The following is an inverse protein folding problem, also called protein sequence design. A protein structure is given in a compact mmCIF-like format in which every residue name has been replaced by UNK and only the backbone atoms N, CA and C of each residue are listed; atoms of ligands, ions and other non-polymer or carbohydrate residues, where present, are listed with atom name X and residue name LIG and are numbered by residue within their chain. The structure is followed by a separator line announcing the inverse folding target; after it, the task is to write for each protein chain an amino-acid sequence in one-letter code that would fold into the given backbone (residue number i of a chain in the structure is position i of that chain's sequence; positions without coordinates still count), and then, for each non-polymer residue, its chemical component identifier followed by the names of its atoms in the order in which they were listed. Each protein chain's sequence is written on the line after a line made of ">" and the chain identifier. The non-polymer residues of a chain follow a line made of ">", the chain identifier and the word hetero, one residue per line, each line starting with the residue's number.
data_IF_503303440122
#
_entry.id   IF_503303440122
#
_cell.length_a   1.000
_cell.length_b   1.000
_cell.length_c   1.000
_cell.angle_alpha   90.00
_cell.angle_beta   90.00
_cell.angle_gamma   90.00
#
_symmetry.space_group_name_H-M   'P 1'
#
loop_
_entity.id
_entity.type
_entity.pdbx_description
1 polymer ?
#
# COMPACT_ATOMS: atom_id res chain seq x y z
N UNK A 1 66.42 -54.41 -11.45
CA UNK A 1 65.06 -53.67 -12.12
C UNK A 1 63.56 -52.91 -11.19
N UNK A 2 63.61 -52.01 -10.87
CA UNK A 2 62.32 -51.54 -10.11
C UNK A 2 61.11 -52.38 -10.01
N UNK A 3 59.90 -53.01 -9.70
CA UNK A 3 58.91 -53.03 -8.74
C UNK A 3 58.20 -52.56 -8.91
N UNK A 4 56.95 -51.70 -9.33
CA UNK A 4 56.33 -50.91 -9.13
C UNK A 4 55.16 -51.68 -8.71
N UNK A 5 54.55 -51.01 -7.64
CA UNK A 5 53.10 -51.14 -6.77
C UNK A 5 52.30 -50.45 -7.08
N UNK A 6 51.36 -51.17 -7.67
CA UNK A 6 49.92 -50.57 -8.25
C UNK A 6 48.85 -50.41 -6.90
N UNK A 7 48.50 -49.13 -6.60
CA UNK A 7 47.91 -48.92 -5.40
C UNK A 7 46.09 -48.56 -6.70
N UNK A 8 45.32 -49.58 -5.69
CA UNK A 8 44.36 -49.23 -6.49
C UNK A 8 43.24 -48.55 -5.76
N UNK A 9 42.78 -47.25 -6.28
CA UNK A 9 41.90 -46.05 -5.04
C UNK A 9 40.66 -46.51 -5.59
N UNK A 10 39.80 -47.35 -5.13
CA UNK A 10 38.42 -47.12 -5.17
C UNK A 10 37.29 -45.60 -4.49
N UNK A 11 37.56 -45.10 -5.64
CA UNK A 11 36.08 -43.83 -5.35
C UNK A 11 34.92 -44.09 -4.91
N UNK A 12 34.57 -44.07 -3.45
CA UNK A 12 33.36 -44.60 -3.29
C UNK A 12 32.61 -42.96 -3.43
N UNK A 13 31.85 -42.84 -4.69
CA UNK A 13 30.55 -41.58 -4.46
C UNK A 13 30.03 -41.49 -3.09
N UNK A 14 29.81 -40.61 -2.17
CA UNK A 14 29.24 -40.04 -1.17
C UNK A 14 28.20 -39.41 -2.24
N UNK A 15 27.09 -39.76 -2.09
CA UNK A 15 25.74 -39.18 -2.87
C UNK A 15 25.51 -38.27 -1.85
N UNK A 16 25.61 -36.79 -1.31
CA UNK A 16 25.00 -36.16 -0.50
C UNK A 16 23.86 -35.68 -0.91
N UNK A 17 22.95 -36.17 -0.71
CA UNK A 17 21.46 -35.71 -0.12
C UNK A 17 21.32 -34.30 0.26
N UNK A 18 21.11 -33.56 -0.12
CA UNK A 18 20.50 -32.07 -0.02
C UNK A 18 19.38 -31.79 0.79
N UNK A 19 19.11 -31.37 2.05
CA UNK A 19 17.90 -31.48 2.78
C UNK A 19 16.68 -30.64 1.70
N UNK A 20 15.79 -30.95 1.24
CA UNK A 20 14.79 -30.13 0.66
C UNK A 20 15.06 -29.40 1.92
N UNK A 21 14.83 -28.03 2.08
CA UNK A 21 13.89 -27.56 2.88
C UNK A 21 12.45 -27.66 2.74
N UNK A 22 11.29 -27.93 3.54
CA UNK A 22 9.99 -27.74 3.79
C UNK A 22 10.19 -26.46 3.40
N UNK A 23 9.04 -26.35 2.70
CA UNK A 23 8.52 -24.55 2.63
C UNK A 23 7.84 -24.44 3.62
N UNK A 24 8.29 -23.66 4.00
CA UNK A 24 7.37 -23.23 5.33
C UNK A 24 6.05 -22.58 4.97
N UNK A 25 4.78 -22.79 5.73
CA UNK A 25 3.43 -22.92 5.49
C UNK A 25 3.39 -20.98 5.74
N UNK A 26 1.96 -20.99 4.95
CA UNK A 26 1.76 -19.55 5.17
C UNK A 26 1.95 -18.95 6.21
N UNK A 27 2.45 -17.26 6.60
CA UNK A 27 2.95 -17.04 7.42
C UNK A 27 1.46 -15.74 8.35
N UNK A 28 0.36 -15.94 8.12
CA UNK A 28 -0.77 -16.03 8.30
C UNK A 28 -1.87 -17.02 7.95
N UNK A 29 -3.22 -16.72 8.65
CA UNK A 29 -4.19 -17.44 8.25
C UNK A 29 -5.10 -16.82 7.11
N UNK A 30 -5.95 -17.14 6.57
CA UNK A 30 -6.73 -16.53 5.94
C UNK A 30 -7.41 -15.11 6.51
N UNK A 31 -7.85 -14.02 5.34
CA UNK A 31 -8.57 -13.30 6.15
C UNK A 31 -10.04 -13.50 6.56
N UNK A 32 -10.60 -13.29 7.75
CA UNK A 32 -11.75 -13.28 8.09
C UNK A 32 -12.85 -11.96 7.28
N UNK A 33 -14.16 -13.01 7.92
CA UNK A 33 -15.29 -11.95 7.63
C UNK A 33 -15.19 -10.74 8.08
N UNK A 34 -15.51 -9.13 7.20
CA UNK A 34 -15.19 -8.22 7.44
C UNK A 34 -16.30 -7.56 8.07
N UNK A 35 -16.08 -6.56 9.07
CA UNK A 35 -16.66 -6.05 9.93
C UNK A 35 -17.11 -4.22 9.78
N UNK A 36 -17.76 -3.50 10.18
CA UNK A 36 -17.60 -1.94 9.56
C UNK A 36 -16.27 -1.26 10.73
N UNK A 37 -15.60 -0.79 10.24
CA UNK A 37 -15.12 0.40 10.91
C UNK A 37 -15.27 1.16 11.21
N UNK A 38 -15.51 0.94 12.79
CA UNK A 38 -16.49 2.27 13.81
C UNK A 38 -15.39 3.37 14.11
N UNK A 39 -16.00 4.14 13.88
CA UNK A 39 -16.20 5.64 14.87
C UNK A 39 -17.68 6.04 15.81
N UNK A 40 -17.04 6.32 16.50
CA UNK A 40 -18.42 6.65 17.72
C UNK A 40 -19.40 7.65 17.07
N UNK A 41 -19.64 7.78 15.29
CA UNK A 41 -20.57 7.94 14.96
C UNK A 41 -20.80 7.67 13.58
N UNK A 42 -21.24 6.38 13.85
CA UNK A 42 -21.59 5.43 12.83
C UNK A 42 -20.36 5.04 11.90
N UNK A 43 -20.14 4.48 10.79
CA UNK A 43 -19.33 3.90 9.47
C UNK A 43 -18.26 5.14 9.72
N UNK A 44 -16.89 4.69 9.59
CA UNK A 44 -15.98 6.00 8.52
C UNK A 44 -16.63 5.80 7.62
N UNK A 45 -17.02 7.02 7.12
CA UNK A 45 -17.58 7.89 5.81
C UNK A 45 -16.27 7.91 4.81
N UNK A 46 -16.02 7.42 3.81
CA UNK A 46 -14.97 7.99 3.39
C UNK A 46 -14.28 6.68 2.09
N UNK A 47 -13.01 6.94 1.95
CA UNK A 47 -11.86 5.91 1.66
C UNK A 47 -10.73 6.44 1.26
N UNK A 48 -9.71 5.70 1.30
CA UNK A 48 -8.21 5.58 1.25
C UNK A 48 -8.13 5.01 3.17
N UNK A 49 -8.84 4.53 3.46
CA UNK A 49 -8.38 3.84 5.29
C UNK A 49 -6.57 3.68 4.76
N UNK A 50 -6.16 4.26 5.84
CA UNK A 50 -4.85 3.78 6.37
C UNK A 50 -4.61 3.71 7.72
N UNK A 51 -4.27 2.82 8.30
CA UNK A 51 -3.86 2.51 9.75
C UNK A 51 -2.40 3.22 9.84
N UNK A 52 -1.93 3.98 10.58
CA UNK A 52 -0.52 4.09 11.14
C UNK A 52 0.04 2.84 11.91
N UNK A 53 1.48 3.17 11.53
CA UNK A 53 2.39 1.98 12.35
C UNK A 53 2.37 1.47 13.04
N UNK A 54 1.68 2.28 14.25
CA UNK A 54 1.52 2.25 15.99
C UNK A 54 0.11 1.79 15.90
N UNK A 55 -0.78 2.04 14.59
CA UNK A 55 -2.07 1.34 15.08
C UNK A 55 -3.08 2.40 15.67
N UNK A 56 -2.57 3.32 16.39
CA UNK A 56 -3.42 4.40 17.37
C UNK A 56 -4.31 5.46 16.35
N UNK A 57 -3.84 5.70 14.75
CA UNK A 57 -4.92 6.55 14.29
C UNK A 57 -5.12 5.51 12.68
N UNK A 58 -6.00 6.05 12.55
CA UNK A 58 -6.81 5.47 10.91
C UNK A 58 -6.94 6.72 10.30
N UNK A 59 -6.27 7.20 8.89
CA UNK A 59 -6.39 8.04 8.27
C UNK A 59 -7.73 8.07 7.28
N UNK A 60 -8.36 8.77 6.70
CA UNK A 60 -8.86 8.63 5.64
C UNK A 60 -9.47 9.83 4.80
N UNK A 61 -9.89 10.00 3.88
CA UNK A 61 -10.90 11.19 2.89
C UNK A 61 -12.06 10.79 2.49
N UNK A 62 -12.66 11.85 3.12
CA UNK A 62 -14.27 11.84 2.77
C UNK A 62 -14.77 13.14 2.35
N UNK A 63 -16.37 13.28 2.31
CA UNK A 63 -17.19 14.61 1.60
C UNK A 63 -17.71 14.73 2.59
N UNK A 64 -17.44 14.69 4.13
CA UNK A 64 -18.37 15.08 5.12
C UNK A 64 -18.23 16.76 5.47
N UNK A 65 -19.18 17.26 5.92
CA UNK A 65 -19.51 18.47 6.32
C UNK A 65 -18.51 18.72 7.72
N UNK A 66 -18.10 19.91 7.54
CA UNK A 66 -17.21 20.31 8.39
C UNK A 66 -15.65 20.48 7.73
N UNK A 67 -15.21 19.72 6.15
CA UNK A 67 -14.25 19.87 5.35
C UNK A 67 -13.94 21.38 4.84
N UNK A 68 -12.84 21.45 4.39
CA UNK A 68 -12.82 22.53 3.63
C UNK A 68 -12.46 22.62 2.25
N UNK A 69 -12.35 21.21 1.62
CA UNK A 69 -12.79 21.05 -0.11
C UNK A 69 -14.07 20.20 -0.48
N UNK A 70 -14.40 19.50 -1.32
CA UNK A 70 -14.80 18.67 -1.67
C UNK A 70 -15.06 17.27 -1.54
N UNK A 71 -13.37 17.07 -1.45
CA UNK A 71 -13.01 15.77 -0.55
C UNK A 71 -11.65 16.16 0.37
N UNK A 72 -12.01 15.87 1.73
CA UNK A 72 -11.02 16.04 2.32
C UNK A 72 -10.26 14.95 3.36
N UNK A 73 -9.08 14.78 4.19
CA UNK A 73 -8.21 14.24 4.93
C UNK A 73 -8.68 14.12 6.19
N UNK A 74 -9.04 13.45 7.07
CA UNK A 74 -9.41 13.10 7.97
C UNK A 74 -8.34 12.18 9.13
N UNK A 75 -8.94 11.94 10.38
CA UNK A 75 -8.04 10.88 11.25
C UNK A 75 -8.64 10.76 12.74
N UNK A 76 -9.22 8.93 12.48
CA UNK A 76 -9.76 8.94 14.06
C UNK A 76 -8.49 8.35 14.34
N UNK A 77 -8.70 8.45 15.78
CA UNK A 77 -7.69 8.24 17.18
C UNK A 77 -8.01 7.02 17.85
N UNK A 78 -7.71 6.41 18.60
CA UNK A 78 -7.75 5.05 19.98
C UNK A 78 -6.83 5.12 20.84
N UNK A 79 -7.08 4.58 22.04
CA UNK A 79 -6.52 4.36 23.01
C UNK A 79 -5.14 2.96 22.52
N UNK A 80 -5.90 2.11 22.15
CA UNK A 80 -4.85 0.99 21.79
C UNK A 80 -5.46 0.01 20.78
N UNK A 81 -4.84 -0.95 20.19
CA UNK A 81 -5.16 -1.48 19.14
C UNK A 81 -6.64 -2.66 19.26
N UNK A 82 -7.23 -2.54 20.38
CA UNK A 82 -8.13 -3.19 20.58
C UNK A 82 -9.86 -2.36 20.88
N UNK A 83 -9.25 -1.02 21.35
CA UNK A 83 -10.13 -0.58 21.02
C UNK A 83 -11.09 0.21 19.93
N UNK A 84 -12.26 0.85 20.13
CA UNK A 84 -12.60 1.38 18.86
C UNK A 84 -12.46 2.43 18.58
N UNK A 85 -12.50 3.09 17.38
CA UNK A 85 -11.78 4.75 16.81
C UNK A 85 -12.55 5.32 17.48
N UNK A 86 -12.18 6.41 17.52
CA UNK A 86 -12.79 7.95 18.26
C UNK A 86 -13.27 8.45 17.09
N UNK A 87 -14.22 9.60 17.85
CA UNK A 87 -14.80 10.43 16.42
C UNK A 87 -13.56 10.68 15.52
N UNK A 88 -14.07 10.88 14.26
CA UNK A 88 -13.07 11.49 13.09
C UNK A 88 -12.38 13.23 13.13
N UNK A 89 -11.49 13.85 13.31
CA UNK A 89 -11.13 15.07 12.93
C UNK A 89 -10.42 15.69 11.56
N UNK A 90 -10.94 16.85 11.07
CA UNK A 90 -10.14 17.04 10.19
C UNK A 90 -9.17 17.67 9.98
N UNK A 91 -8.11 16.95 9.18
CA UNK A 91 -7.00 17.51 9.50
C UNK A 91 -6.87 19.59 8.67
N UNK A 92 -5.79 20.04 9.43
CA UNK A 92 -6.27 21.40 9.17
C UNK A 92 -5.79 22.07 8.00
N UNK A 93 -5.50 23.22 7.64
CA UNK A 93 -4.44 23.77 6.35
C UNK A 93 -3.14 23.75 6.96
N UNK A 94 -2.51 23.13 6.42
CA UNK A 94 -2.61 23.31 5.02
C UNK A 94 -2.81 21.67 4.52
N UNK A 95 -2.75 20.77 4.80
CA UNK A 95 -3.16 19.45 4.67
C UNK A 95 -4.04 19.53 4.19
N UNK A 96 -5.50 19.89 4.52
CA UNK A 96 -6.18 20.16 3.22
C UNK A 96 -6.42 21.20 2.30
N UNK A 97 -6.88 21.51 1.64
CA UNK A 97 -7.44 23.04 1.37
C UNK A 97 -8.85 22.86 0.21
N UNK A 98 -8.83 23.80 -0.20
CA UNK A 98 -10.05 24.15 -1.03
C UNK A 98 -9.87 23.25 -2.24
N UNK A 99 -9.48 22.27 -2.58
CA UNK A 99 -9.18 21.15 -3.80
C UNK A 99 -9.33 19.97 -3.20
N UNK A 100 -9.86 18.76 -3.85
CA UNK A 100 -9.98 17.50 -3.00
C UNK A 100 -8.45 16.79 -2.97
N UNK A 101 -8.15 16.74 -1.46
CA UNK A 101 -7.29 15.94 -0.74
C UNK A 101 -7.54 14.60 -0.21
N UNK A 102 -6.80 13.82 -0.48
CA UNK A 102 -7.13 12.48 -0.66
C UNK A 102 -5.85 11.11 -0.57
N UNK A 103 -6.53 10.23 -0.08
CA UNK A 103 -5.65 8.54 0.07
C UNK A 103 -3.85 9.01 0.41
N UNK A 104 -4.08 9.35 1.70
CA UNK A 104 -3.43 9.62 3.17
C UNK A 104 -2.62 8.33 2.97
N UNK A 105 -1.10 8.71 3.21
CA UNK A 105 -0.75 7.33 4.58
C UNK A 105 0.53 8.01 5.42
N UNK A 106 0.44 7.72 6.12
CA UNK A 106 1.32 7.86 7.44
C UNK A 106 2.75 6.76 7.35
N UNK A 107 3.79 7.24 7.41
CA UNK A 107 4.92 6.31 7.24
C UNK A 107 5.90 6.61 8.31
N UNK A 108 5.78 7.20 9.94
CA UNK A 108 5.76 7.68 10.52
C UNK A 108 6.70 8.81 10.92
N UNK A 109 7.36 8.79 12.15
CA UNK A 109 8.12 10.13 12.18
C UNK A 109 7.21 11.54 12.13
N UNK A 110 6.42 11.24 11.98
CA UNK A 110 5.18 12.71 11.87
C UNK A 110 4.73 12.58 10.13
N UNK A 111 5.67 11.94 9.22
CA UNK A 111 4.91 12.31 8.25
C UNK A 111 3.76 11.68 7.61
N UNK A 112 3.24 12.46 6.23
CA UNK A 112 1.58 11.72 5.76
C UNK A 112 2.45 12.23 4.30
N UNK A 113 2.46 11.28 3.54
CA UNK A 113 2.06 11.19 2.21
C UNK A 113 0.74 11.49 1.91
N UNK A 114 0.28 11.89 0.48
CA UNK A 114 -1.03 12.01 0.62
C UNK A 114 -0.88 12.77 -1.18
N UNK A 115 -2.73 12.43 -1.76
CA UNK A 115 -2.96 13.25 -2.83
C UNK A 115 -3.56 14.57 -2.66
N UNK A 116 -3.20 15.60 -3.75
CA UNK A 116 -3.78 16.47 -4.22
C UNK A 116 -4.02 17.16 -5.23
N UNK A 117 -5.14 17.53 -5.04
CA UNK A 117 -5.84 18.24 -6.55
C UNK A 117 -5.37 19.92 -6.49
N UNK A 118 -4.31 19.86 -5.64
CA UNK A 118 -4.07 21.52 -5.44
C UNK A 118 -3.18 22.06 -6.89
N UNK A 119 -3.67 21.97 -8.09
CA UNK A 119 -2.82 23.38 -9.05
C UNK A 119 -2.35 23.79 -8.34
N UNK A 120 -1.47 24.64 -9.69
CA UNK A 120 -0.19 25.65 -9.49
C UNK A 120 0.59 25.94 -10.64
N UNK A 121 1.47 27.09 -10.39
CA UNK A 121 2.33 26.88 -11.47
C UNK A 121 2.84 25.67 -12.11
N UNK A 122 3.61 25.00 -11.05
CA UNK A 122 4.42 23.72 -11.19
C UNK A 122 3.42 22.44 -11.08
N UNK A 123 2.15 22.04 -11.16
CA UNK A 123 1.37 21.03 -11.15
C UNK A 123 1.64 19.88 -12.75
N UNK A 124 1.94 19.10 -11.89
CA UNK A 124 2.56 17.89 -12.91
C UNK A 124 1.10 17.09 -13.90
N UNK A 125 0.42 16.87 -13.25
CA UNK A 125 -1.25 16.29 -13.51
C UNK A 125 -2.17 16.67 -13.15
N UNK A 126 -3.28 16.50 -12.80
CA UNK A 126 -4.60 16.33 -12.22
C UNK A 126 -4.78 16.11 -10.61
N UNK A 127 -4.09 15.33 -10.05
CA UNK A 127 -4.03 14.95 -8.84
C UNK A 127 -2.75 14.67 -8.50
N UNK A 128 -1.88 14.94 -7.68
CA UNK A 128 -0.26 15.28 -7.29
C UNK A 128 0.06 14.83 -6.06
N UNK A 129 0.89 13.67 -5.77
CA UNK A 129 1.63 13.18 -4.48
C UNK A 129 2.50 13.96 -3.73
N UNK A 130 1.95 14.72 -2.46
CA UNK A 130 2.55 15.32 -1.64
C UNK A 130 3.21 14.78 -0.54
N UNK A 131 4.19 15.13 -0.08
CA UNK A 131 4.49 14.95 1.03
C UNK A 131 4.51 15.77 2.26
N UNK A 132 4.30 15.95 3.07
CA UNK A 132 4.14 16.68 4.69
C UNK A 132 4.69 16.12 5.76
N UNK A 133 4.58 17.11 6.91
CA UNK A 133 5.10 16.70 8.30
C UNK A 133 4.19 17.43 9.18
N UNK A 134 3.89 16.44 10.55
CA UNK A 134 3.12 17.33 11.76
C UNK A 134 4.37 17.57 12.51
N UNK A 135 4.56 18.64 12.75
CA UNK A 135 5.22 19.41 13.81
C UNK A 135 4.81 19.70 15.25
N UNK A 136 5.09 18.79 16.09
CA UNK A 136 4.01 19.05 17.39
C UNK A 136 3.73 20.42 18.29
N UNK A 137 5.15 21.53 17.81
CA UNK A 137 5.04 22.39 18.53
C UNK A 137 4.09 23.71 17.62
N UNK A 138 4.33 23.18 16.16
CA UNK A 138 3.96 24.26 14.93
C UNK A 138 2.61 23.87 14.00
N UNK A 139 2.10 22.44 14.48
CA UNK A 139 1.27 22.30 13.32
C UNK A 139 1.91 21.19 12.30
N UNK A 140 0.88 20.94 10.94
CA UNK A 140 1.66 20.36 9.87
C UNK A 140 2.34 21.60 8.80
N UNK A 141 3.18 21.50 8.34
CA UNK A 141 4.04 21.77 7.46
C UNK A 141 3.24 22.30 6.53
N UNK A 142 4.18 23.33 5.43
CA UNK A 142 3.02 23.43 4.30
C UNK A 142 4.03 22.11 2.76
N UNK A 143 2.69 21.62 2.34
CA UNK A 143 2.82 19.95 1.99
C UNK A 143 3.98 20.38 0.59
N UNK A 144 4.88 19.64 0.14
CA UNK A 144 5.76 19.39 -0.61
C UNK A 144 5.33 18.74 -1.96
N UNK A 145 5.17 19.13 -3.15
CA UNK A 145 4.75 18.15 -4.13
C UNK A 145 5.82 17.14 -4.67
N UNK A 146 5.91 16.23 -4.83
CA UNK A 146 7.09 15.31 -5.56
C UNK A 146 6.96 16.00 -6.81
N UNK A 147 8.13 15.45 -7.56
CA UNK A 147 8.45 16.35 -9.34
C UNK A 147 7.59 15.45 -10.08
N UNK A 148 7.51 16.18 -11.20
CA UNK A 148 6.79 15.62 -12.59
C UNK A 148 7.83 14.72 -13.18
N UNK A 149 7.26 13.58 -13.61
CA UNK A 149 7.45 12.30 -14.16
C UNK A 149 8.24 12.74 -15.98
N UNK A 150 7.55 13.65 -16.11
CA UNK A 150 7.85 13.91 -17.61
C UNK A 150 9.66 14.88 -17.60
N UNK A 151 9.89 15.60 -16.71
CA UNK A 151 10.69 16.14 -16.05
C UNK A 151 12.02 15.48 -15.66
N UNK A 152 11.37 14.22 -15.47
CA UNK A 152 12.54 13.22 -14.58
C UNK A 152 12.79 13.29 -13.26
N UNK A 153 11.99 14.05 -12.68
CA UNK A 153 12.17 14.67 -11.33
C UNK A 153 11.42 14.05 -10.16
N UNK A 154 10.43 13.18 -10.44
CA UNK A 154 9.73 12.27 -9.48
C UNK A 154 8.48 11.48 -10.24
N UNK A 155 7.83 10.90 -9.09
CA UNK A 155 6.52 10.02 -9.82
C UNK A 155 5.75 10.76 -10.41
N UNK A 156 5.13 12.11 -9.87
CA UNK A 156 3.70 12.29 -10.52
C UNK A 156 3.59 12.71 -12.03
N UNK A 157 2.33 12.28 -12.71
CA UNK A 157 2.81 12.31 -14.48
C UNK A 157 1.27 13.23 -14.22
N UNK A 158 1.17 13.35 -15.73
CA UNK A 158 0.13 14.21 -16.20
C UNK A 158 -1.33 14.04 -16.23
N UNK A 159 -1.47 13.18 -15.61
CA UNK A 159 -2.73 12.23 -15.30
C UNK A 159 -3.19 12.54 -13.65
N UNK A 160 -3.36 11.23 -13.24
CA UNK A 160 -3.69 11.58 -11.93
C UNK A 160 -3.22 10.37 -10.90
N UNK A 161 -2.37 10.59 -9.78
CA UNK A 161 -1.95 9.90 -8.68
C UNK A 161 -3.14 8.82 -7.33
N UNK A 162 -2.72 7.62 -7.11
CA UNK A 162 -3.54 7.21 -5.76
C UNK A 162 -2.82 6.35 -5.29
N UNK A 163 -3.67 6.20 -3.84
CA UNK A 163 -2.73 5.53 -2.47
C UNK A 163 -1.31 5.61 -2.92
N UNK A 164 -0.37 6.47 -2.60
CA UNK A 164 0.94 6.38 -2.22
C UNK A 164 1.51 5.34 -1.45
N UNK A 165 2.23 4.32 -1.60
CA UNK A 165 2.38 3.22 -0.59
C UNK A 165 3.94 2.95 -0.46
N UNK A 166 4.28 3.57 0.56
CA UNK A 166 5.79 4.18 1.16
C UNK A 166 6.24 2.96 1.56
N UNK A 167 7.49 1.91 1.21
CA UNK A 167 8.24 1.25 1.79
C UNK A 167 9.73 1.33 2.26
N UNK A 168 10.13 0.83 3.28
CA UNK A 168 11.94 0.33 3.37
C UNK A 168 12.25 -0.66 4.11
N UNK A 169 12.86 -1.01 2.83
CA UNK A 169 13.81 -2.31 2.73
C UNK A 169 15.19 -2.38 3.05
N UNK A 170 15.96 -3.50 3.22
CA UNK A 170 17.19 -3.61 2.92
C UNK A 170 18.08 -3.21 1.49
N UNK A 171 16.81 -3.62 0.73
CA UNK A 171 17.25 -3.15 -0.95
C UNK A 171 17.21 -1.60 -1.35
N UNK A 172 16.23 -0.94 -0.36
CA UNK A 172 16.21 0.13 -0.76
C UNK A 172 14.97 0.86 0.05
N UNK A 173 14.20 2.10 -0.42
CA UNK A 173 13.19 3.09 0.17
C UNK A 173 11.93 2.67 -2.02
N UNK A 174 11.15 2.43 -1.73
CA UNK A 174 9.92 2.43 -2.84
C UNK A 174 8.59 2.99 -2.63
N UNK A 175 8.35 3.51 -3.31
CA UNK A 175 6.82 4.39 -3.53
C UNK A 175 5.97 3.73 -4.70
N UNK A 176 4.90 2.81 -4.20
CA UNK A 176 4.32 2.21 -4.94
C UNK A 176 2.93 3.13 -5.07
N UNK A 177 2.21 3.20 -6.30
CA UNK A 177 1.20 4.12 -6.67
C UNK A 177 0.51 3.69 -7.78
N UNK A 178 -1.15 4.20 -7.75
CA UNK A 178 -1.23 3.87 -9.01
C UNK A 178 -1.43 5.23 -9.85
N UNK A 179 -1.21 5.20 -11.53
CA UNK A 179 -1.52 6.56 -12.05
C UNK A 179 -2.60 5.97 -13.72
N UNK A 180 -2.96 7.35 -13.82
CA UNK A 180 -3.71 7.19 -15.27
C UNK A 180 -3.01 7.86 -16.12
N UNK A 181 -1.52 8.03 -16.22
CA UNK A 181 -1.06 8.87 -17.04
C UNK A 181 -0.58 7.64 -18.27
N UNK A 182 -0.58 6.98 -18.19
CA UNK A 182 -0.89 5.67 -19.97
C UNK A 182 -2.50 5.55 -20.20
N UNK A 183 -3.50 6.31 -19.30
CA UNK A 183 -4.79 6.02 -19.69
C UNK A 183 -5.70 5.20 -19.22
N UNK A 184 -5.35 3.88 -18.26
CA UNK A 184 -6.15 3.20 -17.16
C UNK A 184 -5.50 3.33 -16.53
N UNK A 185 -5.63 2.85 -15.00
CA UNK A 185 -4.63 3.13 -13.95
C UNK A 185 -4.47 1.90 -13.86
N UNK A 186 -2.89 2.28 -13.87
CA UNK A 186 -1.78 0.88 -13.53
C UNK A 186 -0.98 1.42 -12.56
N UNK A 187 -0.74 0.00 -11.78
CA UNK A 187 0.16 0.58 -10.79
C UNK A 187 1.90 0.52 -10.81
N UNK A 188 2.68 2.09 -10.84
CA UNK A 188 4.16 1.54 -10.46
C UNK A 188 4.83 1.86 -9.64
N UNK A 189 6.18 1.57 -9.73
CA UNK A 189 6.88 1.94 -8.57
C UNK A 189 7.90 3.18 -8.72
N UNK A 190 8.06 3.98 -7.73
CA UNK A 190 9.28 4.60 -7.76
C UNK A 190 10.08 4.57 -6.68
N UNK A 191 11.86 4.10 -6.98
CA UNK A 191 12.80 4.38 -6.09
C UNK A 191 12.85 5.46 -5.24
N UNK A 192 13.67 5.56 -4.50
CA UNK A 192 14.27 6.85 -3.48
C UNK A 192 15.49 6.84 -3.82
N UNK A 193 16.46 7.37 -4.76
CA UNK A 193 17.79 7.76 -5.33
C UNK A 193 18.17 8.59 -4.05
N UNK A 194 19.20 9.30 -4.92
CA UNK A 194 20.29 10.49 -3.95
C UNK A 194 19.30 11.72 -4.26
N UNK A 195 18.95 11.90 -5.05
CA UNK A 195 18.42 13.36 -5.50
C UNK A 195 16.34 13.13 -5.33
N UNK A 196 16.37 12.02 -4.46
CA UNK A 196 14.92 11.96 -4.36
C UNK A 196 13.98 10.96 -5.40
N UNK A 197 12.57 10.80 -5.33
CA UNK A 197 11.96 10.28 -6.22
C UNK A 197 12.04 10.42 -7.36
N UNK A 198 12.55 9.07 -8.30
CA UNK A 198 12.41 8.81 -9.86
C UNK A 198 11.11 9.39 -10.50
N UNK A 199 11.00 9.37 -11.89
CA UNK A 199 9.59 8.48 -12.45
C UNK A 199 9.83 6.84 -12.17
N UNK A 200 8.30 6.88 -12.21
CA UNK A 200 7.77 5.14 -11.39
C UNK A 200 8.05 4.68 -12.69
N UNK A 201 8.33 3.23 -12.54
CA UNK A 201 8.12 2.19 -13.29
C UNK A 201 6.61 1.20 -13.31
N UNK A 202 5.95 0.90 -13.86
CA UNK A 202 5.09 0.04 -14.04
C UNK A 202 5.13 -1.09 -13.05
N UNK A 203 4.55 -2.02 -12.91
CA UNK A 203 4.50 -3.29 -12.00
C UNK A 203 4.35 -3.96 -12.95
N UNK A 204 5.41 -4.99 -13.06
CA UNK A 204 5.48 -5.95 -13.88
C UNK A 204 4.63 -7.15 -13.02
N UNK A 205 3.28 -7.81 -13.70
CA UNK A 205 2.99 -9.01 -13.10
C UNK A 205 1.78 -8.37 -12.43
N UNK A 206 1.73 -7.13 -11.79
CA UNK A 206 0.37 -6.83 -11.02
C UNK A 206 -0.71 -5.56 -12.24
N UNK A 207 -0.40 -5.17 -13.04
CA UNK A 207 -1.31 -4.45 -14.03
C UNK A 207 -1.52 -5.43 -15.22
N UNK A 208 -2.79 -4.92 -15.99
CA UNK A 208 -3.86 -5.80 -17.05
C UNK A 208 -3.88 -4.61 -17.88
N UNK A 209 -5.10 -5.11 -18.88
CA UNK A 209 -5.73 -4.35 -19.55
C UNK A 209 -6.78 -3.47 -19.35
N UNK A 210 -7.10 -3.51 -17.74
CA UNK A 210 -7.98 -3.03 -17.06
C UNK A 210 -7.75 -2.00 -16.00
N UNK A 211 -8.51 -1.47 -15.12
CA UNK A 211 -8.35 -0.55 -13.97
C UNK A 211 -7.57 -1.52 -12.41
N UNK A 212 -5.93 -1.19 -12.63
CA UNK A 212 -5.40 -1.76 -11.54
C UNK A 212 -4.87 -1.14 -10.84
N UNK A 213 -5.53 -0.64 -9.36
CA UNK A 213 -5.08 0.84 -8.69
C UNK A 213 -5.16 0.30 -7.58
N UNK A 214 -4.42 1.42 -6.83
CA UNK A 214 -4.49 1.82 -5.21
C UNK A 214 -4.00 0.73 -4.23
N UNK A 215 -2.45 0.35 -4.68
CA UNK A 215 -1.61 -0.70 -3.97
C UNK A 215 -1.60 -0.35 -2.89
N UNK A 216 -1.62 -1.11 -2.35
CA UNK A 216 -0.81 -1.67 -0.64
C UNK A 216 0.38 -2.33 -0.10
N UNK A 217 1.24 -2.18 -0.05
CA UNK A 217 2.56 -3.00 -0.28
C UNK A 217 3.01 -3.33 1.55
N UNK A 218 3.25 -4.20 2.08
CA UNK A 218 3.56 -4.89 3.22
C UNK A 218 5.02 -4.36 3.86
N UNK A 219 5.12 -3.85 5.19
CA UNK A 219 6.33 -3.54 4.93
C UNK A 219 8.26 -4.34 4.65
N UNK A 220 7.80 -5.54 4.81
CA UNK A 220 8.54 -6.31 4.00
C UNK A 220 9.35 -6.63 2.61
N UNK A 221 8.46 -5.46 1.65
CA UNK A 221 7.62 -5.84 0.18
C UNK A 221 7.35 -6.78 0.04
N UNK A 222 6.53 -7.83 0.30
CA UNK A 222 6.65 -9.40 0.44
C UNK A 222 5.41 -9.87 -0.09
N UNK A 223 4.08 -9.00 0.21
CA UNK A 223 3.06 -9.07 0.24
C UNK A 223 2.34 -7.56 -0.56
N UNK A 224 1.22 -7.93 -1.56
CA UNK A 224 0.30 -6.63 -2.01
C UNK A 224 -1.00 -6.95 -1.64
N UNK A 225 -2.24 -5.64 -1.20
CA UNK A 225 -2.80 -5.46 -1.98
C UNK A 225 -3.75 -4.25 -2.80
N UNK A 226 -4.23 -4.65 -3.69
CA UNK A 226 -4.86 -3.71 -4.16
C UNK A 226 -5.98 -3.87 -5.36
N UNK A 227 -6.78 -2.81 -6.22
CA UNK A 227 -8.14 -3.05 -6.36
C UNK A 227 -8.11 -3.84 -8.01
N UNK A 228 -8.72 -3.99 -8.47
CA UNK A 228 -8.97 -4.22 -9.45
C UNK A 228 -10.21 -4.63 -10.16
N UNK A 229 -10.73 -4.25 -11.58
CA UNK A 229 -11.86 -5.09 -12.43
C UNK A 229 -11.43 -5.63 -13.51
N UNK A 230 -10.63 -6.37 -13.08
CA UNK A 230 -10.05 -7.20 -13.91
C UNK A 230 -10.88 -8.66 -14.41
N UNK A 231 -11.93 -9.14 -13.12
CA UNK A 231 -12.97 -9.65 -13.16
C UNK A 231 -14.13 -9.90 -14.16
N UNK A 232 -14.61 -8.53 -13.65
CA UNK A 232 -15.51 -7.43 -13.99
C UNK A 232 -15.75 -5.95 -14.50
N UNK A 233 -15.15 -5.87 -15.70
CA UNK A 233 -15.13 -4.48 -16.12
C UNK A 233 -15.97 -3.51 -15.37
N UNK A 234 -15.25 -2.54 -14.94
CA UNK A 234 -16.03 -1.60 -14.18
C UNK A 234 -16.42 -1.77 -12.51
N UNK A 235 -16.38 -3.28 -12.22
CA UNK A 235 -16.79 -3.21 -11.02
C UNK A 235 -15.27 -4.02 -10.25
N UNK A 236 -14.73 -2.97 -8.85
CA UNK A 236 -13.34 -3.20 -8.57
C UNK A 236 -13.88 -4.14 -7.22
N UNK A 237 -12.67 -5.37 -6.92
CA UNK A 237 -12.39 -6.29 -6.03
C UNK A 237 -11.22 -5.98 -5.54
N UNK A 238 -10.75 -6.65 -4.49
CA UNK A 238 -9.66 -6.54 -3.75
C UNK A 238 -8.85 -7.68 -4.25
N UNK A 239 -7.66 -7.78 -4.73
CA UNK A 239 -6.47 -8.78 -5.39
C UNK A 239 -5.30 -8.58 -4.05
N UNK A 240 -5.00 -9.96 -3.98
CA UNK A 240 -3.13 -10.02 -2.91
C UNK A 240 -2.82 -10.78 -3.85
N UNK A 241 -1.45 -10.37 -3.82
CA UNK A 241 -0.05 -10.79 -4.67
C UNK A 241 0.86 -11.32 -3.72
N UNK A 242 1.84 -12.45 -3.60
CA UNK A 242 2.85 -12.30 -3.34
C UNK A 242 4.14 -12.71 -3.38
N UNK A 243 5.60 -12.22 -2.78
CA UNK A 243 6.63 -12.91 -3.47
C UNK A 243 7.78 -13.27 -2.44
N UNK A 244 8.68 -13.93 -3.14
CA UNK A 244 9.68 -14.73 -1.84
C UNK A 244 10.95 -13.73 -1.35
N UNK A 245 11.48 -12.92 -2.51
CA UNK A 245 12.20 -11.86 -1.72
C UNK A 245 11.32 -10.25 -2.94
N UNK A 246 12.29 -9.69 -2.26
CA UNK A 246 11.90 -8.03 -2.74
C UNK A 246 12.70 -7.86 -4.23
N UNK A 247 13.23 -8.86 -5.43
CA UNK A 247 13.77 -9.02 -6.55
C UNK A 247 12.88 -9.98 -7.36
N UNK A 248 12.24 -10.71 -6.67
CA UNK A 248 11.37 -11.79 -7.25
C UNK A 248 9.62 -11.21 -8.19
N UNK A 249 9.90 -11.75 -8.70
CA UNK A 249 8.39 -11.36 -9.57
C UNK A 249 7.13 -11.70 -8.42
N UNK A 250 6.57 -10.74 -8.49
CA UNK A 250 5.00 -10.81 -7.71
C UNK A 250 4.49 -12.03 -8.64
N UNK A 251 4.12 -13.07 -7.57
CA UNK A 251 2.50 -14.16 -7.74
C UNK A 251 1.25 -13.98 -8.64
N UNK A 252 0.73 -14.70 -9.57
CA UNK A 252 -0.30 -14.03 -10.11
C UNK A 252 -1.27 -13.88 -9.50
N UNK A 253 -1.78 -12.88 -8.98
CA UNK A 253 -2.46 -12.05 -7.87
C UNK A 253 -3.72 -13.32 -7.72
N UNK A 254 -4.23 -13.24 -6.65
CA UNK A 254 -5.42 -13.78 -6.52
C UNK A 254 -6.65 -12.57 -6.09
N UNK A 255 -7.74 -13.50 -6.27
CA UNK A 255 -9.01 -12.37 -5.65
C UNK A 255 -9.09 -13.03 -4.10
N UNK A 256 -9.44 -11.70 -3.39
CA UNK A 256 -10.16 -12.35 -1.98
C UNK A 256 -11.72 -12.79 -2.15
N UNK A 257 -11.81 -13.30 -1.38
CA UNK A 257 -12.96 -14.72 -0.81
C UNK A 257 -14.61 -13.55 -0.98
N UNK A 258 -15.54 -13.73 -1.05
CA UNK A 258 -16.59 -13.11 -0.74
C UNK A 258 -17.71 -12.49 0.57
N UNK A 259 -16.33 -12.59 1.70
CA UNK A 259 -16.72 -11.57 2.59
C UNK A 259 -16.39 -10.33 2.60
N UNK A 260 -14.79 -10.25 1.79
CA UNK A 260 -14.23 -9.30 0.84
C UNK A 260 -15.22 -8.54 -0.35
N UNK A 261 -15.00 -9.25 -1.01
CA UNK A 261 -15.25 -8.92 -2.23
C UNK A 261 -17.22 -9.30 -2.84
N UNK A 262 -17.92 -8.62 -2.50
CA UNK A 262 -19.07 -8.41 -2.92
C UNK A 262 -19.89 -7.60 -4.10
N UNK A 263 -21.07 -7.83 -4.20
CA UNK A 263 -21.60 -7.27 -5.27
C UNK A 263 -21.40 -6.23 -5.81
N UNK A 264 -21.18 -4.95 -4.96
CA UNK A 264 -20.32 -3.69 -4.62
C UNK A 264 -18.96 -3.97 -4.97
N UNK A 265 -18.89 -2.45 -5.22
CA UNK A 265 -17.18 -2.75 -5.44
C UNK A 265 -16.55 -2.18 -4.36
N UNK A 266 -15.51 -2.69 -4.06
CA UNK A 266 -14.49 -3.05 -2.92
C UNK A 266 -13.45 -1.85 -3.56
N UNK A 267 -12.27 -0.81 -2.48
CA UNK A 267 -11.68 -0.14 -3.15
C UNK A 267 -10.84 0.04 -1.99
N UNK A 268 -9.54 0.60 -2.21
CA UNK A 268 -8.63 1.29 -1.42
C UNK A 268 -8.31 0.63 -0.31
N UNK A 269 -7.82 -0.76 -0.63
CA UNK A 269 -7.26 -1.67 0.25
C UNK A 269 -6.15 -1.60 0.76
N UNK A 270 -5.95 -1.64 1.99
CA UNK A 270 -4.75 -1.23 3.09
C UNK A 270 -4.39 -2.46 4.19
N UNK A 271 -3.38 -2.63 4.13
CA UNK A 271 -2.33 -3.50 5.39
C UNK A 271 -2.12 -2.65 6.36
N UNK A 272 -2.72 -2.91 7.81
CA UNK A 272 -2.00 -2.85 9.44
C UNK A 272 -0.26 -3.01 9.24
N UNK A 273 0.26 -2.40 9.39
CA UNK A 273 1.56 -2.27 9.48
C UNK A 273 2.18 -3.95 9.75
N UNK A 274 1.63 -4.56 10.95
CA UNK A 274 2.00 -5.53 10.86
C UNK A 274 1.04 -7.26 10.57
N UNK A 275 0.27 -7.05 9.50
CA UNK A 275 -0.58 -7.06 8.13
C UNK A 275 -1.63 -8.21 9.14
N UNK A 276 -2.04 -7.63 10.22
CA UNK A 276 -3.27 -8.88 10.65
C UNK A 276 -4.74 -7.98 10.49
N UNK A 277 -4.27 -6.73 10.03
CA UNK A 277 -5.80 -6.36 9.52
C UNK A 277 -6.00 -5.59 8.00
N UNK A 278 -6.99 -5.48 7.20
CA UNK A 278 -7.18 -5.11 6.09
C UNK A 278 -8.36 -4.08 6.19
N UNK A 279 -8.07 -2.99 5.86
CA UNK A 279 -9.10 -1.72 5.73
C UNK A 279 -8.85 -1.79 4.10
N UNK A 280 -10.63 -1.18 4.06
CA UNK A 280 -11.16 -1.41 2.42
C UNK A 280 -12.72 -0.59 2.38
N UNK A 281 -12.65 0.25 1.34
CA UNK A 281 -14.11 0.80 1.24
C UNK A 281 -15.01 0.28 0.50
N UNK A 282 -16.28 -0.10 1.17
CA UNK A 282 -17.56 -0.35 0.26
C UNK A 282 -18.80 0.50 0.16
N UNK A 283 -19.11 0.88 -0.64
CA UNK A 283 -20.33 1.82 -0.84
C UNK A 283 -20.56 2.74 0.34
N UNK A 284 -18.92 3.48 0.27
CA UNK A 284 -18.78 4.92 0.68
C UNK A 284 -18.55 4.71 2.51
N UNK A 285 -18.42 3.28 3.02
CA UNK A 285 -18.21 3.00 4.29
C UNK A 285 -16.83 2.49 4.21
N UNK A 286 -16.08 2.57 5.40
CA UNK A 286 -14.66 1.38 5.55
C UNK A 286 -15.45 0.46 6.21
N UNK A 287 -14.37 -0.67 5.97
CA UNK A 287 -14.67 -2.54 6.54
C UNK A 287 -13.22 -2.81 7.00
N UNK A 288 -13.34 -3.21 7.77
CA UNK A 288 -11.86 -4.34 8.40
C UNK A 288 -12.33 -5.50 8.19
N UNK A 289 -11.42 -6.64 7.65
CA UNK A 289 -10.64 -7.98 8.37
C UNK A 289 -9.73 -8.31 8.60
N UNK A 290 -10.12 -9.12 9.83
CA UNK A 290 -8.62 -9.72 10.53
C UNK A 290 -7.99 -10.62 10.06
N UNK A 291 -6.60 -11.26 10.44
CA UNK A 291 -5.60 -12.21 10.05
C UNK A 291 -5.11 -12.63 11.22
N UNK A 292 -4.82 -13.64 11.60
CA UNK A 292 -3.58 -14.13 12.93
C UNK A 292 -2.45 -14.67 12.22
N UNK A 293 -1.45 -14.14 13.23
CA UNK A 293 0.02 -14.95 12.51
C UNK A 293 0.10 -16.61 12.39
N UNK A 294 0.64 -16.84 11.83
CA UNK A 294 0.17 -18.81 11.97
C UNK A 294 1.63 -19.02 12.54
N UNK A 295 0.91 -20.22 13.57
CA UNK A 295 2.14 -20.27 14.85
C UNK A 295 2.94 -21.34 13.75
N UNK A 296 4.42 -20.67 13.86
CA UNK A 296 5.22 -21.04 13.75
C UNK A 296 6.11 -20.17 12.62
N UNK A 297 5.18 -19.15 11.93
CA UNK A 297 6.21 -18.41 11.09
C UNK A 297 6.96 -17.28 11.76
N UNK A 298 8.46 -17.27 11.42
CA UNK A 298 9.47 -16.84 12.18
C UNK A 298 9.07 -15.15 11.66
#
# INVERSE_FOLDING_TARGET
>A
MRTLNRVNILAAAIALALPVAAAAGPAYTDWGDPVPANDTDNSVQGGCPFESRDGHSIYMATPRAGGQGALDIWRAWRPSVEEPFGPAENLPAPVNSNADDFCPTSIGGNYLFFVSRRGGEDACGGGDIFLTRDNPAHGWQEPVRLGCADLGEGPNSAGEEFSPSYIETPAGAFLYYSSTGSGNHDIYVSELGPDGFGPGVPVDGLNTEFDDRMPNVSKDGLEVVFSSDRAEPGNQDVYMATRDSIHDAWSAPVQLHEGINTPAGETRASMSWDRTRLYFGRSGEIYVSEREKARGGN
#
